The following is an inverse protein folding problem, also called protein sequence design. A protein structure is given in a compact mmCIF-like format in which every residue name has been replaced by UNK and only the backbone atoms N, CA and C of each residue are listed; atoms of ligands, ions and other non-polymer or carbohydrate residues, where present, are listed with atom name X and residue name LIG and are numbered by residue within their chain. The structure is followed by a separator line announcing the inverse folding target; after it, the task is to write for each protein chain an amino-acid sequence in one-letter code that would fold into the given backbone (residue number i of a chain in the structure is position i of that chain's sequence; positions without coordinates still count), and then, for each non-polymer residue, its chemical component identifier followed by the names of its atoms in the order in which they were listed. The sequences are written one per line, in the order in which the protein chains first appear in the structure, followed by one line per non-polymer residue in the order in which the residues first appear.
data_IF_452703082572
#
_entry.id   IF_452703082572
#
_cell.length_a   1.000
_cell.length_b   1.000
_cell.length_c   1.000
_cell.angle_alpha   90.00
_cell.angle_beta   90.00
_cell.angle_gamma   90.00
#
_symmetry.space_group_name_H-M   'P 1'
#
loop_
_entity.id
_entity.type
_entity.pdbx_description
1 polymer ?
#
# COMPACT_ATOMS: atom_id res chain seq x y z
N UNK A 1 3.28 28.21 13.78
CA UNK A 1 3.47 26.91 13.34
C UNK A 1 2.26 26.09 12.22
N UNK A 2 1.95 26.60 11.32
CA UNK A 2 1.34 25.89 10.55
C UNK A 2 1.36 24.44 10.94
N UNK A 3 0.37 23.74 11.61
CA UNK A 3 0.33 21.92 11.15
C UNK A 3 0.05 21.58 9.99
N UNK A 4 1.00 21.28 9.52
CA UNK A 4 0.67 20.27 8.00
C UNK A 4 0.09 19.43 8.15
N UNK A 5 -1.37 19.79 7.37
CA UNK A 5 -2.31 18.32 7.02
C UNK A 5 -1.11 17.06 6.52
N UNK A 6 -2.26 16.10 7.73
CA UNK A 6 -1.77 14.56 7.47
C UNK A 6 -2.61 13.72 6.30
N UNK A 7 -2.67 12.63 5.95
CA UNK A 7 -3.63 11.85 5.28
C UNK A 7 -2.98 10.53 5.34
N UNK A 8 -3.92 8.75 5.87
CA UNK A 8 -3.84 8.55 6.10
C UNK A 8 -3.46 7.31 4.75
N UNK A 9 -2.44 6.20 4.49
CA UNK A 9 -1.92 5.36 3.53
C UNK A 9 -2.07 3.95 3.99
N UNK A 10 -3.26 3.18 3.34
CA UNK A 10 -2.67 1.98 3.57
C UNK A 10 -2.43 1.20 3.19
N UNK A 11 -1.32 0.43 3.42
CA UNK A 11 0.02 -0.42 2.75
C UNK A 11 -0.12 -2.34 3.31
N UNK A 12 -0.20 -2.77 2.19
CA UNK A 12 0.38 -3.84 1.64
C UNK A 12 1.95 -4.38 1.30
N UNK A 13 2.56 -5.59 1.82
CA UNK A 13 3.98 -5.59 1.23
C UNK A 13 4.04 -7.20 0.87
N UNK A 14 4.60 -8.16 -0.07
CA UNK A 14 4.88 -9.17 0.33
C UNK A 14 5.49 -9.62 -0.91
N UNK A 15 4.99 -11.39 -1.20
CA UNK A 15 5.90 -11.94 -2.24
C UNK A 15 4.52 -12.62 -3.34
N UNK A 16 4.16 -11.93 -4.42
CA UNK A 16 3.30 -12.34 -5.06
C UNK A 16 3.49 -13.32 -6.50
N UNK A 17 2.74 -14.32 -6.52
CA UNK A 17 2.83 -14.99 -8.05
C UNK A 17 2.56 -14.56 -8.65
N UNK A 18 2.40 -15.18 -10.16
CA UNK A 18 1.51 -14.66 -11.57
C UNK A 18 0.15 -14.80 -11.66
N UNK A 19 -0.61 -15.10 -10.40
CA UNK A 19 -2.11 -14.83 -9.96
C UNK A 19 -2.33 -13.67 -9.46
N UNK A 20 -1.42 -12.73 -9.39
CA UNK A 20 -1.45 -11.08 -8.48
C UNK A 20 -2.26 -10.40 -9.86
N UNK A 21 -2.22 -10.22 -10.84
CA UNK A 21 -2.92 -9.57 -11.78
C UNK A 21 -4.47 -9.96 -11.54
N UNK A 22 -4.83 -11.13 -11.80
CA UNK A 22 -6.16 -11.54 -11.78
C UNK A 22 -7.09 -10.99 -10.33
N UNK A 23 -5.79 -11.27 -9.51
CA UNK A 23 -6.20 -10.67 -8.01
C UNK A 23 -7.03 -9.70 -7.56
N UNK A 24 -6.33 -8.14 -8.29
CA UNK A 24 -6.29 -7.17 -8.35
C UNK A 24 -7.21 -6.71 -9.15
N UNK A 25 -8.03 -7.64 -10.08
CA UNK A 25 -8.44 -6.94 -11.26
C UNK A 25 -9.90 -7.03 -10.85
N UNK A 26 -10.24 -5.19 -10.31
CA UNK A 26 -11.59 -4.81 -10.12
C UNK A 26 -12.44 -4.49 -11.47
N UNK A 27 -11.60 -3.99 -12.39
CA UNK A 27 -12.40 -3.55 -13.53
C UNK A 27 -13.18 -4.76 -14.40
N UNK A 28 -12.33 -6.14 -14.14
CA UNK A 28 -13.06 -6.97 -14.44
C UNK A 28 -13.80 -8.01 -13.89
N UNK A 29 -13.44 -7.90 -12.75
CA UNK A 29 -14.67 -8.68 -11.55
C UNK A 29 -15.29 -7.77 -10.54
N UNK A 30 -15.59 -6.39 -10.60
CA UNK A 30 -15.90 -5.50 -9.85
C UNK A 30 -15.75 -6.38 -8.12
N UNK A 31 -16.82 -5.80 -7.81
CA UNK A 31 -17.14 -6.69 -6.28
C UNK A 31 -16.34 -7.48 -6.13
N UNK A 32 -16.46 -8.48 -6.81
CA UNK A 32 -16.56 -10.38 -6.53
C UNK A 32 -14.54 -10.28 -6.42
N UNK A 33 -13.44 -9.47 -7.02
CA UNK A 33 -12.22 -9.20 -7.19
C UNK A 33 -11.71 -9.58 -5.88
N UNK A 34 -10.58 -10.50 -6.05
CA UNK A 34 -10.05 -11.42 -4.98
C UNK A 34 -9.24 -10.23 -3.65
N UNK A 35 -8.74 -9.30 -4.13
CA UNK A 35 -8.57 -8.29 -3.32
C UNK A 35 -9.45 -7.90 -2.50
N UNK A 36 -10.78 -7.24 -3.59
CA UNK A 36 -12.01 -6.79 -2.78
C UNK A 36 -12.35 -7.20 -1.74
N UNK A 37 -12.71 -8.89 -2.08
CA UNK A 37 -13.24 -9.48 -1.16
C UNK A 37 -12.29 -9.54 -0.02
N UNK A 38 -11.30 -9.62 -0.16
CA UNK A 38 -10.23 -9.81 1.10
C UNK A 38 -10.32 -7.97 2.12
N UNK A 39 -10.30 -6.99 1.17
CA UNK A 39 -10.69 -5.75 2.08
C UNK A 39 -12.06 -5.45 2.59
N UNK A 40 -13.05 -6.21 2.01
CA UNK A 40 -14.06 -5.95 2.44
C UNK A 40 -15.28 -4.99 1.13
N UNK A 41 -14.79 -4.51 0.63
CA UNK A 41 -15.07 -3.43 -0.42
C UNK A 41 -14.11 -3.21 -2.06
N UNK A 42 -14.76 -2.64 -2.71
CA UNK A 42 -14.20 -2.13 -3.75
C UNK A 42 -13.12 -0.91 -3.58
N UNK A 43 -12.04 -0.44 -3.80
CA UNK A 43 -11.13 0.40 -4.03
C UNK A 43 -11.60 1.70 -5.14
N UNK A 44 -11.23 2.97 -4.67
CA UNK A 44 -11.30 3.93 -5.18
C UNK A 44 -9.86 3.42 -6.63
N UNK A 45 -9.73 3.65 -7.69
CA UNK A 45 -8.45 3.39 -8.97
C UNK A 45 -7.80 4.48 -8.92
N UNK A 46 -8.18 5.70 -8.21
CA UNK A 46 -7.20 6.89 -8.26
C UNK A 46 -6.61 7.23 -7.16
N UNK A 47 -6.82 6.33 -6.51
CA UNK A 47 -5.80 6.16 -5.02
C UNK A 47 -5.27 5.08 -4.86
N UNK A 48 -5.28 3.99 -5.17
CA UNK A 48 -5.05 3.00 -5.65
C UNK A 48 -3.69 2.86 -6.22
N UNK A 49 -2.81 2.06 -5.95
CA UNK A 49 -1.28 2.04 -6.15
C UNK A 49 -0.96 0.61 -5.87
N UNK A 50 0.18 0.04 -7.20
CA UNK A 50 0.47 -1.18 -6.95
C UNK A 50 2.07 -1.33 -7.78
N UNK A 51 2.65 -2.34 -7.13
CA UNK A 51 4.27 -2.07 -7.68
C UNK A 51 4.54 -3.68 -7.60
N UNK A 52 4.80 -4.22 -8.81
CA UNK A 52 5.17 -5.53 -9.02
C UNK A 52 6.55 -5.91 -9.94
N UNK A 53 7.10 -6.73 -9.33
CA UNK A 53 8.25 -7.07 -10.08
C UNK A 53 8.88 -9.23 -10.00
N UNK A 54 9.24 -9.37 -11.12
CA UNK A 54 9.46 -11.01 -11.11
C UNK A 54 10.14 -11.65 -9.73
N UNK A 55 11.29 -11.22 -8.94
CA UNK A 55 11.89 -11.27 -8.35
C UNK A 55 12.28 -10.69 -7.10
N UNK A 56 11.66 -11.57 -5.75
CA UNK A 56 11.27 -10.58 -4.89
C UNK A 56 13.42 -9.44 -4.43
N UNK A 57 13.18 -8.40 -4.58
CA UNK A 57 14.12 -7.26 -4.36
C UNK A 57 14.81 -7.04 -2.94
N UNK A 58 15.14 -6.01 -2.30
CA UNK A 58 15.42 -5.49 -0.96
C UNK A 58 13.89 -4.72 -0.72
N UNK A 59 13.91 -5.01 0.59
CA UNK A 59 12.42 -4.06 1.32
C UNK A 59 12.91 -2.75 1.06
N UNK A 60 13.51 -1.96 1.37
CA UNK A 60 14.33 -0.63 1.03
C UNK A 60 13.98 -0.04 -0.68
N UNK A 61 13.76 -1.45 -1.47
CA UNK A 61 13.72 -1.26 -3.11
C UNK A 61 12.33 -0.85 -3.08
N UNK A 62 10.69 -2.17 -2.47
CA UNK A 62 9.91 -1.66 -2.77
C UNK A 62 9.64 -0.10 -2.33
N UNK A 63 10.04 -0.11 -0.63
CA UNK A 63 9.40 0.89 -0.46
C UNK A 63 9.75 2.75 -0.95
N UNK A 64 10.63 2.55 -1.74
CA UNK A 64 10.81 3.52 -2.44
C UNK A 64 10.08 3.81 -3.66
N UNK A 65 9.42 3.01 -4.00
CA UNK A 65 8.49 3.03 -5.16
C UNK A 65 6.97 3.20 -4.24
N UNK A 66 6.35 3.21 -2.97
CA UNK A 66 5.52 3.72 -2.57
C UNK A 66 4.96 5.08 -2.48
N UNK A 67 3.76 6.01 -2.87
CA UNK A 67 3.73 7.36 -3.30
C UNK A 67 4.00 7.77 -1.97
N UNK A 68 4.50 8.74 -1.62
CA UNK A 68 4.93 9.39 -0.37
C UNK A 68 5.68 8.95 0.67
N UNK A 69 6.55 7.95 0.28
CA UNK A 69 7.51 7.04 1.29
C UNK A 69 8.19 7.69 2.18
N UNK A 70 8.73 8.78 1.30
CA UNK A 70 9.72 10.08 2.18
C UNK A 70 8.76 10.31 3.50
N UNK A 71 7.38 10.44 3.72
CA UNK A 71 6.74 10.71 4.90
C UNK A 71 6.85 9.96 6.17
N UNK A 72 6.94 8.84 5.64
CA UNK A 72 6.71 7.62 6.72
C UNK A 72 7.58 6.19 6.86
N UNK A 73 8.98 6.72 5.69
CA UNK A 73 9.83 4.97 5.32
C UNK A 73 10.49 4.78 6.59
N UNK A 74 10.92 5.27 7.60
CA UNK A 74 11.24 4.37 8.66
C UNK A 74 10.56 3.77 9.71
N UNK A 75 9.08 4.74 10.08
CA UNK A 75 7.81 2.89 10.43
C UNK A 75 7.55 2.29 9.60
N UNK A 76 7.37 2.40 8.57
CA UNK A 76 7.41 1.49 6.99
C UNK A 76 8.63 0.58 7.31
N UNK A 77 9.74 0.72 7.49
CA UNK A 77 10.78 -0.43 7.56
C UNK A 77 10.45 -0.72 9.14
N UNK A 78 10.60 -0.28 10.36
CA UNK A 78 10.13 -1.02 11.53
C UNK A 78 9.26 -1.92 11.45
N UNK A 79 8.14 -1.61 10.33
CA UNK A 79 6.65 -2.64 10.38
C UNK A 79 7.08 -3.86 10.12
N UNK A 80 7.67 -3.33 8.22
CA UNK A 80 8.68 -4.92 7.78
C UNK A 80 8.94 -5.42 8.49
N UNK A 81 10.22 -5.41 9.04
CA UNK A 81 11.09 -6.13 10.09
C UNK A 81 10.36 -6.74 10.70
N UNK A 82 8.88 -6.08 11.66
CA UNK A 82 8.47 -6.76 12.90
C UNK A 82 7.80 -8.02 12.58
N UNK A 83 7.50 -7.71 10.81
CA UNK A 83 7.04 -8.79 10.02
C UNK A 83 7.66 -9.94 9.19
N UNK A 84 9.18 -10.05 9.39
CA UNK A 84 10.36 -10.61 8.78
C UNK A 84 10.01 -10.20 7.37
N UNK A 85 9.93 -9.03 6.74
CA UNK A 85 9.74 -8.97 5.41
C UNK A 85 11.04 -8.01 4.77
N UNK A 86 12.07 -9.00 4.81
CA UNK A 86 13.26 -8.36 4.52
C UNK A 86 13.73 -8.45 2.78
N UNK A 87 12.81 -8.84 1.77
CA UNK A 87 12.73 -9.03 0.60
C UNK A 87 11.40 -9.37 0.42
N UNK A 88 10.68 -8.30 -0.64
CA UNK A 88 9.76 -8.65 -1.21
C UNK A 88 9.51 -8.27 -2.79
N UNK A 89 8.41 -8.88 -3.76
CA UNK A 89 8.47 -8.48 -5.39
C UNK A 89 7.24 -7.68 -5.46
N UNK A 90 6.11 -7.54 -4.57
CA UNK A 90 4.85 -6.51 -4.88
C UNK A 90 4.74 -5.57 -3.36
N UNK A 91 4.25 -4.25 -3.54
CA UNK A 91 3.35 -3.91 -2.33
C UNK A 91 2.19 -2.89 -3.71
N UNK A 92 0.75 -3.31 -2.46
CA UNK A 92 -0.53 -2.21 -2.41
C UNK A 92 -0.41 -1.39 -1.58
N UNK A 93 -0.54 0.03 -2.37
CA UNK A 93 -1.00 0.84 -0.90
C UNK A 93 -2.28 1.70 -1.70
N UNK A 94 -3.08 2.33 -0.62
CA UNK A 94 -4.25 2.76 -0.91
C UNK A 94 -4.38 3.73 -0.18
N UNK A 95 -4.49 5.33 -0.75
CA UNK A 95 -4.26 6.82 -0.15
C UNK A 95 -5.56 7.17 0.24
N UNK A 96 -5.69 8.07 0.89
CA UNK A 96 -6.89 8.62 1.95
C UNK A 96 -7.98 7.37 2.51
N UNK A 97 -7.17 5.89 2.65
CA UNK A 97 -8.22 5.38 3.51
C UNK A 97 -7.26 4.77 4.55
N UNK A 98 -8.23 3.82 5.29
CA UNK A 98 -7.78 3.52 6.79
C UNK A 98 -8.24 2.05 7.08
N UNK A 99 -7.28 1.20 7.02
CA UNK A 99 -7.77 -0.46 7.30
C UNK A 99 -7.57 -0.49 8.32
N UNK A 100 -8.58 -2.01 9.18
CA UNK A 100 -8.30 -2.97 10.33
C UNK A 100 -8.30 -4.14 9.77
N UNK A 101 -7.47 -5.20 10.40
CA UNK A 101 -7.88 -6.62 10.06
C UNK A 101 -7.81 -7.26 11.10
N UNK A 102 -9.15 -7.80 11.86
CA UNK A 102 -9.40 -8.51 13.09
C UNK A 102 -7.57 -9.58 13.10
N UNK A 103 -8.20 -10.30 11.67
CA UNK A 103 -6.49 -11.83 11.65
C UNK A 103 -5.31 -10.61 11.12
N UNK A 104 -4.14 -10.32 12.51
CA UNK A 104 -3.07 -10.29 12.03
C UNK A 104 -2.07 -10.23 11.58
N UNK A 105 -2.38 -11.89 10.69
CA UNK A 105 -1.52 -12.85 9.80
C UNK A 105 -2.21 -13.04 8.75
N UNK A 106 -3.18 -12.23 8.02
CA UNK A 106 -4.30 -12.89 7.27
C UNK A 106 -3.78 -12.47 6.01
N UNK A 107 -3.32 -13.25 5.17
CA UNK A 107 -2.67 -13.14 3.56
C UNK A 107 -3.66 -12.83 2.41
N UNK A 108 -2.91 -12.03 1.92
CA UNK A 108 -4.07 -10.99 0.29
C UNK A 108 -3.06 -11.24 -0.89
N UNK A 109 -3.27 -12.75 -1.08
CA UNK A 109 -2.39 -13.69 -1.95
C UNK A 109 -0.76 -13.60 -2.09
N UNK A 110 -0.14 -13.58 -0.92
CA UNK A 110 1.15 -14.06 -0.64
C UNK A 110 1.22 -11.88 -0.14
N UNK A 111 0.70 -11.39 -0.11
CA UNK A 111 0.76 -9.83 0.62
C UNK A 111 0.31 -10.26 1.99
N UNK A 112 0.86 -9.15 3.11
CA UNK A 112 0.59 -8.60 4.21
C UNK A 112 0.07 -7.32 4.53
N UNK A 113 -0.87 -7.14 5.17
CA UNK A 113 -1.48 -5.98 5.64
C UNK A 113 0.33 -5.17 6.84
N UNK A 114 0.89 -4.11 6.11
CA UNK A 114 1.77 -3.77 6.96
C UNK A 114 1.49 -2.88 7.72
N UNK A 115 0.39 -2.05 7.72
CA UNK A 115 -0.21 -0.87 8.36
C UNK A 115 -0.63 0.36 7.61
N UNK A 116 -1.17 1.29 8.61
CA UNK A 116 -1.93 2.34 8.03
C UNK A 116 -0.53 3.72 8.60
N UNK A 117 -0.44 4.54 7.46
CA UNK A 117 0.76 5.87 7.87
C UNK A 117 0.08 6.80 7.53
N UNK A 118 0.89 7.75 7.88
CA UNK A 118 0.83 9.12 7.82
C UNK A 118 1.43 9.90 6.42
N UNK A 119 0.73 10.15 5.77
CA UNK A 119 1.59 11.46 4.71
C UNK A 119 1.36 12.30 4.02
N UNK A 120 2.35 13.50 4.09
CA UNK A 120 2.67 15.01 3.86
C UNK A 120 1.97 15.17 2.36
N UNK A 121 1.30 16.04 1.74
CA UNK A 121 1.39 16.38 0.37
C UNK A 121 2.36 17.52 0.49
N UNK A 122 3.31 17.16 -0.48
CA UNK A 122 4.50 18.73 -1.36
C UNK A 122 3.78 20.11 -1.26
N UNK A 123 4.69 20.38 -0.21
CA UNK A 123 4.12 21.98 -0.30
C UNK A 123 3.52 23.12 -1.48
N UNK A 124 4.33 22.19 -2.56
CA UNK A 124 3.84 23.24 -4.15
C UNK A 124 2.70 22.91 -4.59
N UNK A 125 2.10 22.22 -4.08
CA UNK A 125 0.72 20.96 -4.46
C UNK A 125 -0.29 22.43 -3.89
N UNK A 126 -0.10 22.79 -2.90
CA UNK A 126 -1.29 24.24 -2.00
C UNK A 126 -0.81 25.36 -2.28
N UNK A 127 0.49 25.55 -3.23
CA UNK A 127 0.59 26.77 -4.15
C UNK A 127 -0.01 27.25 -5.46
N UNK A 128 0.03 25.71 -6.08
CA UNK A 128 -0.20 25.66 -7.03
C UNK A 128 -2.38 26.24 -7.44
N UNK A 129 -2.55 26.04 -6.36
CA UNK A 129 -4.29 25.29 -6.01
C UNK A 129 -4.70 24.48 -6.79
N UNK A 130 -3.70 23.06 -6.89
CA UNK A 130 -4.26 21.62 -7.38
C UNK A 130 -4.87 20.94 -6.17
N UNK A 131 -5.42 21.65 -5.09
CA UNK A 131 -5.80 20.98 -4.32
C UNK A 131 -6.37 22.43 -3.33
#
# INVERSE_FOLDING_TARGET
MSQKTTYPISIWIGTVDNRFDDYINQDEFGEECGFCQDIGQEYDVDTFSTYFVDNPINIKEIIDEIPFSESYENELLVKCNELNITNANCYVSILDESFEFEEKNKDFCGLKFVGVFNYQLPDIWYENNII
#
